data_IF_303067527468
#
_entry.id   IF_303067527468
#
_cell.length_a   1.000
_cell.length_b   1.000
_cell.length_c   1.000
_cell.angle_alpha   90.00
_cell.angle_beta   90.00
_cell.angle_gamma   90.00
#
_symmetry.space_group_name_H-M   'P 1'
#
loop_
_entity.id
_entity.type
_entity.pdbx_description
1 polymer ?
#
# COMPACT_ATOMS: atom_id res chain seq x y z
N UNK A 1 26.46 -6.59 0.47
CA UNK A 1 26.16 -8.31 0.04
C UNK A 1 25.19 -8.09 -0.99
N UNK A 2 25.71 -8.54 -2.39
CA UNK A 2 24.54 -8.58 -3.23
C UNK A 2 23.38 -9.08 -3.11
N UNK A 3 22.22 -8.34 -3.30
CA UNK A 3 20.65 -9.24 -3.55
C UNK A 3 20.71 -9.73 -4.76
N UNK A 4 19.69 -11.10 -4.75
CA UNK A 4 19.85 -12.33 -6.21
C UNK A 4 18.43 -11.63 -6.54
N UNK A 5 17.85 -10.99 -8.01
CA UNK A 5 17.00 -11.33 -7.77
C UNK A 5 16.58 -12.53 -8.57
N UNK A 6 15.26 -12.53 -8.63
CA UNK A 6 14.52 -13.84 -8.77
C UNK A 6 12.81 -13.49 -8.91
N UNK A 7 13.03 -14.54 -10.04
CA UNK A 7 11.01 -14.08 -10.79
C UNK A 7 10.60 -15.11 -9.66
N UNK A 8 9.37 -14.07 -9.05
CA UNK A 8 8.36 -14.84 -7.82
C UNK A 8 7.25 -14.48 -8.26
N UNK A 9 6.08 -15.00 -7.69
CA UNK A 9 4.67 -14.93 -7.67
C UNK A 9 4.08 -14.80 -6.62
N UNK A 10 3.29 -14.71 -5.90
CA UNK A 10 2.48 -14.27 -5.01
C UNK A 10 2.27 -15.75 -3.97
N UNK A 11 2.07 -16.92 -4.49
CA UNK A 11 2.78 -18.18 -4.06
C UNK A 11 3.54 -17.98 -3.29
N UNK A 12 4.78 -17.98 -3.53
CA UNK A 12 5.94 -17.80 -3.14
C UNK A 12 6.30 -17.29 -2.34
N UNK A 13 5.34 -16.00 -1.92
CA UNK A 13 5.20 -15.16 -0.84
C UNK A 13 4.77 -15.60 0.59
N UNK A 14 4.01 -16.79 0.29
CA UNK A 14 3.22 -17.51 1.45
C UNK A 14 2.34 -16.45 1.72
N UNK A 15 1.51 -15.56 1.00
CA UNK A 15 0.42 -15.26 1.47
C UNK A 15 -0.73 -15.66 1.61
N UNK A 16 -2.03 -15.17 2.60
CA UNK A 16 -3.01 -16.23 2.72
C UNK A 16 -3.87 -15.77 1.46
N UNK A 17 -4.35 -16.73 1.22
CA UNK A 17 -5.69 -16.87 0.60
C UNK A 17 -6.74 -16.03 1.05
N UNK A 18 -7.34 -15.55 -0.06
CA UNK A 18 -8.47 -14.35 0.20
C UNK A 18 -8.22 -13.12 -0.27
N UNK A 19 -9.37 -12.11 0.63
CA UNK A 19 -9.23 -10.68 -0.10
C UNK A 19 -8.29 -10.20 0.41
N UNK A 20 -7.61 -9.12 -0.17
CA UNK A 20 -6.33 -8.09 0.13
C UNK A 20 -6.47 -6.69 -0.24
N UNK A 21 -6.27 -6.34 0.11
CA UNK A 21 -6.24 -4.78 -0.21
C UNK A 21 -5.17 -4.30 -0.11
N UNK A 22 -4.54 -3.15 -1.26
CA UNK A 22 -3.68 -2.67 -1.94
C UNK A 22 -3.65 -0.87 -1.74
N UNK A 23 -2.48 -0.48 -1.54
CA UNK A 23 -2.53 0.99 -1.54
C UNK A 23 -1.12 1.02 -2.48
N UNK A 24 -1.46 1.53 -3.54
CA UNK A 24 -0.86 1.80 -4.77
C UNK A 24 -0.34 3.35 -4.51
N UNK A 25 0.48 3.92 -4.21
CA UNK A 25 1.04 5.29 -3.99
C UNK A 25 1.11 6.35 -5.11
N UNK A 26 1.67 5.45 -6.34
CA UNK A 26 1.68 5.72 -8.02
C UNK A 26 0.31 6.63 -8.40
N UNK A 27 -0.67 6.15 -7.66
CA UNK A 27 -1.60 6.56 -8.09
C UNK A 27 -2.54 7.63 -6.99
N UNK A 28 -1.57 7.92 -6.05
CA UNK A 28 -2.02 9.02 -5.06
C UNK A 28 -1.26 10.34 -5.78
N UNK A 29 -2.42 11.20 -5.76
CA UNK A 29 -1.66 12.90 -6.12
C UNK A 29 -0.26 12.96 -5.65
N UNK A 30 0.54 13.09 -6.22
CA UNK A 30 2.08 13.63 -5.87
C UNK A 30 3.04 13.96 -6.67
N UNK A 31 3.97 14.83 -5.99
CA UNK A 31 5.01 15.76 -6.97
C UNK A 31 5.73 14.58 -7.52
N UNK A 32 6.49 13.44 -6.64
CA UNK A 32 7.15 12.34 -6.63
C UNK A 32 6.71 11.41 -7.23
N UNK A 33 7.15 10.59 -8.20
CA UNK A 33 7.28 9.73 -8.52
C UNK A 33 7.30 8.47 -8.30
N UNK A 34 6.46 8.43 -6.83
CA UNK A 34 6.72 6.80 -6.33
C UNK A 34 6.15 6.06 -7.00
N UNK A 35 6.70 4.95 -6.42
CA UNK A 35 6.21 3.16 -7.43
C UNK A 35 6.09 2.41 -5.59
N UNK A 36 5.81 3.06 -4.68
CA UNK A 36 5.62 1.88 -3.63
C UNK A 36 4.49 1.33 -3.46
N UNK A 37 3.76 0.19 -3.11
CA UNK A 37 2.88 -0.47 -3.09
C UNK A 37 3.03 -1.23 -2.18
N UNK A 38 2.03 -0.62 -1.10
CA UNK A 38 1.72 -1.24 -0.10
C UNK A 38 0.25 -2.54 0.29
N UNK A 39 0.56 -3.41 0.82
CA UNK A 39 -1.14 -4.28 0.49
C UNK A 39 -0.96 -5.43 2.07
N UNK A 40 -2.33 -4.98 2.24
CA UNK A 40 -2.55 -6.07 3.46
C UNK A 40 -3.78 -7.02 3.42
N UNK A 41 -4.20 -8.13 4.55
CA UNK A 41 -5.49 -8.65 3.88
C UNK A 41 -6.53 -7.67 4.06
N UNK A 42 -7.41 -7.79 3.77
CA UNK A 42 -8.95 -7.74 4.00
C UNK A 42 -9.19 -6.74 5.31
N UNK A 43 -9.15 -7.64 6.13
CA UNK A 43 -9.21 -7.50 7.68
C UNK A 43 -8.47 -6.39 7.85
N UNK A 44 -7.29 -6.35 7.41
CA UNK A 44 -6.62 -5.43 8.24
C UNK A 44 -6.20 -3.37 7.40
N UNK A 45 -7.57 -3.64 6.88
CA UNK A 45 -7.78 -2.69 5.72
C UNK A 45 -7.05 -1.04 6.60
N UNK A 46 -7.84 -0.86 8.02
CA UNK A 46 -7.29 0.15 8.92
C UNK A 46 -5.85 0.15 9.25
N UNK A 47 -5.25 -1.23 9.11
CA UNK A 47 -3.47 -1.25 9.37
C UNK A 47 -2.68 -0.73 8.03
N UNK A 48 -3.51 -0.86 7.16
CA UNK A 48 -3.43 -0.71 5.98
C UNK A 48 -2.98 0.90 5.56
N UNK A 49 -4.44 1.44 6.37
CA UNK A 49 -4.49 3.14 5.61
C UNK A 49 -3.76 3.85 6.82
N UNK A 50 -3.52 2.96 8.04
CA UNK A 50 -2.51 4.00 8.18
C UNK A 50 -0.90 3.87 8.17
N UNK A 51 -0.80 2.66 7.57
CA UNK A 51 0.98 2.87 7.05
C UNK A 51 0.87 3.54 5.46
N UNK A 52 0.11 3.51 5.06
CA UNK A 52 0.11 4.75 4.15
C UNK A 52 0.03 6.11 4.51
N UNK A 53 -0.48 6.66 5.03
CA UNK A 53 -1.12 7.52 5.71
C UNK A 53 0.77 8.26 6.53
N UNK A 54 1.30 6.89 6.86
CA UNK A 54 2.36 7.30 7.49
C UNK A 54 3.43 8.06 6.41
N UNK A 55 3.50 6.50 5.31
CA UNK A 55 4.38 7.14 4.47
C UNK A 55 3.84 8.52 3.48
N UNK A 56 2.50 8.80 3.50
CA UNK A 56 2.13 10.14 2.77
C UNK A 56 2.76 11.09 3.42
N UNK A 57 2.53 10.71 5.13
CA UNK A 57 3.09 12.67 5.98
C UNK A 57 4.66 12.39 5.65
N UNK A 58 5.47 11.48 5.85
CA UNK A 58 7.19 11.30 5.80
C UNK A 58 7.74 11.70 4.41
N UNK A 59 6.92 11.00 3.74
CA UNK A 59 7.56 11.63 1.89
C UNK A 59 7.08 12.10 1.16
N UNK A 60 5.74 12.20 1.45
CA UNK A 60 5.48 13.41 0.29
C UNK A 60 4.78 14.46 1.02
N UNK A 61 5.21 14.75 1.99
CA UNK A 61 4.89 16.29 3.02
C UNK A 61 3.02 16.38 3.39
N UNK A 62 2.98 15.02 3.17
CA UNK A 62 1.01 15.62 3.56
C UNK A 62 0.60 15.42 4.89
N UNK A 63 -0.40 16.25 5.39
CA UNK A 63 -0.19 16.13 7.27
C UNK A 63 -1.62 14.58 7.41
N UNK A 64 -1.18 14.60 8.11
CA UNK A 64 -1.71 13.86 8.64
C UNK A 64 -3.34 13.51 9.49
N UNK A 65 -4.09 13.58 8.23
CA UNK A 65 -5.90 14.26 8.85
C UNK A 65 -6.67 13.02 8.50
N UNK A 66 -7.95 13.20 9.49
CA UNK A 66 -8.99 12.33 9.07
C UNK A 66 -9.06 12.43 7.17
N UNK A 67 -9.27 13.75 6.60
CA UNK A 67 -8.90 13.81 5.51
C UNK A 67 -8.37 13.11 4.64
N UNK A 68 -6.83 13.30 4.87
CA UNK A 68 -5.98 12.05 4.17
C UNK A 68 -6.41 11.03 3.84
N UNK A 69 -6.92 10.06 5.17
CA UNK A 69 -6.96 8.72 5.72
C UNK A 69 -8.20 8.51 4.75
N UNK A 70 -9.18 9.28 4.86
CA UNK A 70 -10.64 8.82 3.46
C UNK A 70 -10.03 8.83 2.03
N UNK A 71 -9.21 10.02 1.99
CA UNK A 71 -8.70 10.07 0.75
C UNK A 71 -7.66 8.61 -0.40
N UNK A 72 -6.94 8.07 1.07
CA UNK A 72 -6.21 6.78 1.16
C UNK A 72 -7.04 5.72 0.76
N UNK A 73 -7.74 5.67 1.56
CA UNK A 73 -9.22 4.75 1.53
C UNK A 73 -9.70 4.68 0.07
N UNK A 74 -10.02 5.81 -0.38
CA UNK A 74 -10.48 5.81 -1.75
C UNK A 74 -10.18 5.20 -3.07
N UNK A 75 -8.26 5.17 -2.77
CA UNK A 75 -7.71 4.59 -3.96
C UNK A 75 -7.31 3.30 -3.52
N UNK A 76 -7.57 2.54 -2.21
CA UNK A 76 -7.28 1.21 -2.43
C UNK A 76 -8.06 0.36 -2.93
N UNK A 77 -7.45 -0.48 -3.71
CA UNK A 77 -8.08 -1.86 -4.65
C UNK A 77 -8.09 -2.55 -4.21
N UNK A 78 -9.35 -3.76 -4.33
CA UNK A 78 -9.16 -5.13 -3.66
C UNK A 78 -8.94 -5.81 -4.67
N UNK A 79 -8.05 -6.63 -4.06
CA UNK A 79 -7.30 -7.99 -5.05
C UNK A 79 -7.85 -9.39 -4.24
N UNK A 80 -7.80 -10.38 -5.05
CA UNK A 80 -8.11 -11.70 -4.31
C UNK A 80 -7.29 -12.73 -5.10
N UNK A 81 -6.47 -13.55 -3.79
CA UNK A 81 -5.41 -14.24 -4.14
C UNK A 81 -5.24 -15.33 -3.71
#
# INVERSE_FOLDING_TARGET
MKERTRAMDFKSLNLGRGKWVVANCGKFPSEKNCRLVIMAPDSQRRDLVDAAATHAAASHGHQSTPQLRKEIDSILEVVEI
#
